data_IF_323171172825
#
_entry.id   IF_323171172825
#
_cell.length_a   1.000
_cell.length_b   1.000
_cell.length_c   1.000
_cell.angle_alpha   90.00
_cell.angle_beta   90.00
_cell.angle_gamma   90.00
#
_symmetry.space_group_name_H-M   'P 1'
#
loop_
_entity.id
_entity.type
_entity.pdbx_description
1 polymer ?
#
# COMPACT_ATOMS: atom_id res chain seq x y z
N UNK A 1 -19.76 22.33 -63.20
CA UNK A 1 -20.65 21.10 -62.43
C UNK A 1 -20.22 20.91 -61.20
N UNK A 2 -20.35 21.42 -60.15
CA UNK A 2 -21.01 20.45 -59.33
C UNK A 2 -19.89 19.70 -58.06
N UNK A 3 -20.15 21.11 -57.08
CA UNK A 3 -19.53 20.21 -55.57
C UNK A 3 -19.68 19.03 -55.08
N UNK A 4 -18.95 18.17 -54.89
CA UNK A 4 -19.50 17.31 -53.30
C UNK A 4 -17.97 17.51 -52.26
N UNK A 5 -19.15 17.64 -51.01
CA UNK A 5 -18.18 18.24 -49.86
C UNK A 5 -17.80 17.43 -49.39
N UNK A 6 -16.52 17.18 -48.81
CA UNK A 6 -16.27 16.57 -47.26
C UNK A 6 -17.32 15.53 -46.69
N UNK A 7 -17.22 14.55 -45.86
CA UNK A 7 -18.00 13.50 -44.72
C UNK A 7 -16.99 12.71 -44.77
N UNK A 8 -16.01 12.49 -43.83
CA UNK A 8 -15.34 11.78 -43.03
C UNK A 8 -14.40 12.32 -41.61
N UNK A 9 -15.81 12.22 -40.78
CA UNK A 9 -15.15 11.75 -39.56
C UNK A 9 -16.47 11.65 -38.42
N UNK A 10 -17.43 10.56 -38.36
CA UNK A 10 -18.67 10.35 -37.55
C UNK A 10 -18.53 8.69 -37.06
N UNK A 11 -17.57 7.80 -37.54
CA UNK A 11 -18.20 6.36 -37.37
C UNK A 11 -17.13 5.91 -35.92
N UNK A 12 -16.32 6.95 -35.22
CA UNK A 12 -15.37 6.49 -34.16
C UNK A 12 -16.37 6.73 -33.27
N UNK A 13 -16.84 7.91 -33.00
CA UNK A 13 -18.04 8.28 -31.55
C UNK A 13 -18.85 7.21 -31.37
N UNK A 14 -19.51 6.46 -32.32
CA UNK A 14 -20.94 5.78 -32.09
C UNK A 14 -20.63 4.39 -31.53
N UNK A 15 -19.36 3.82 -31.99
CA UNK A 15 -18.99 2.62 -30.75
C UNK A 15 -18.28 2.96 -29.37
N UNK A 16 -17.28 4.14 -29.50
CA UNK A 16 -17.27 4.74 -28.23
C UNK A 16 -18.43 4.68 -27.08
N UNK A 17 -19.91 4.91 -27.45
CA UNK A 17 -20.77 5.33 -26.39
C UNK A 17 -21.73 3.61 -26.37
N UNK A 18 -21.64 3.04 -26.95
CA UNK A 18 -22.60 1.67 -27.43
C UNK A 18 -21.56 0.75 -26.46
N UNK A 19 -20.53 0.52 -26.69
CA UNK A 19 -19.31 -0.66 -25.93
C UNK A 19 -19.15 0.26 -24.29
N UNK A 20 -19.30 1.43 -24.18
CA UNK A 20 -18.80 1.79 -22.79
C UNK A 20 -20.39 1.82 -22.19
N UNK A 21 -21.62 1.95 -23.15
CA UNK A 21 -22.96 1.46 -21.98
C UNK A 21 -22.86 -0.22 -21.88
N UNK A 22 -22.63 -0.53 -22.76
CA UNK A 22 -22.70 -2.12 -22.91
C UNK A 22 -21.90 -2.72 -22.08
N UNK A 23 -20.20 -2.04 -21.41
CA UNK A 23 -19.49 -2.51 -20.96
C UNK A 23 -20.16 -1.93 -19.30
N UNK A 24 -20.47 -1.01 -19.33
CA UNK A 24 -21.18 -0.11 -17.74
C UNK A 24 -22.62 -1.66 -17.35
N UNK A 25 -23.27 -1.46 -18.52
CA UNK A 25 -24.57 -2.50 -17.47
C UNK A 25 -23.96 -4.07 -17.69
N UNK A 26 -23.23 -4.75 -18.03
CA UNK A 26 -22.60 -6.17 -18.04
C UNK A 26 -21.40 -6.32 -16.44
N UNK A 27 -20.76 -4.82 -16.64
CA UNK A 27 -19.96 -4.64 -15.17
C UNK A 27 -20.99 -4.49 -13.86
N UNK A 28 -22.04 -3.67 -14.08
CA UNK A 28 -23.22 -3.56 -12.96
C UNK A 28 -23.75 -5.04 -12.37
N UNK A 29 -24.38 -5.68 -13.78
CA UNK A 29 -24.70 -7.31 -13.21
C UNK A 29 -23.71 -8.08 -12.82
N UNK A 30 -22.02 -8.20 -13.43
CA UNK A 30 -21.20 -8.54 -12.66
C UNK A 30 -21.24 -8.16 -11.10
N UNK A 31 -20.83 -7.04 -10.64
CA UNK A 31 -20.64 -6.78 -9.60
C UNK A 31 -21.71 -6.70 -8.62
N UNK A 32 -23.16 -6.57 -9.02
CA UNK A 32 -24.21 -6.76 -8.49
C UNK A 32 -24.20 -8.66 -8.01
N UNK A 33 -23.90 -9.48 -8.95
CA UNK A 33 -23.97 -10.96 -8.90
C UNK A 33 -22.93 -11.21 -7.64
N UNK A 34 -21.79 -10.46 -7.42
CA UNK A 34 -20.81 -10.67 -6.24
C UNK A 34 -21.32 -9.68 -5.29
N UNK A 35 -22.30 -9.06 -4.82
CA UNK A 35 -22.87 -7.95 -4.12
C UNK A 35 -22.06 -7.41 -3.71
N UNK A 36 -20.99 -6.25 -4.56
CA UNK A 36 -19.87 -5.39 -4.44
C UNK A 36 -20.19 -4.18 -5.37
N UNK A 37 -19.66 -2.98 -4.18
CA UNK A 37 -20.41 -1.70 -5.27
C UNK A 37 -19.04 -1.62 -6.13
N UNK A 38 -19.53 -0.52 -7.22
CA UNK A 38 -18.38 -0.47 -7.96
C UNK A 38 -17.16 0.40 -7.58
N UNK A 39 -17.34 1.01 -6.49
CA UNK A 39 -16.34 1.74 -5.83
C UNK A 39 -15.51 1.04 -4.64
N UNK A 40 -16.08 0.10 -4.31
CA UNK A 40 -15.32 -1.02 -3.73
C UNK A 40 -14.27 -2.15 -4.92
N UNK A 41 -15.12 -2.15 -6.10
CA UNK A 41 -14.14 -3.36 -6.39
C UNK A 41 -13.24 -2.25 -7.55
N UNK A 42 -13.48 -1.28 -7.97
CA UNK A 42 -12.20 -0.26 -8.08
C UNK A 42 -10.84 -0.01 -7.20
N UNK A 43 -11.37 -0.20 -6.23
CA UNK A 43 -10.61 -0.24 -4.50
C UNK A 43 -9.49 -0.87 -4.77
N UNK A 44 -10.36 -2.37 -4.66
CA UNK A 44 -9.84 -3.71 -4.87
C UNK A 44 -9.12 -4.13 -5.95
N UNK A 45 -9.27 -3.56 -7.37
CA UNK A 45 -8.43 -3.60 -8.60
C UNK A 45 -7.17 -2.83 -7.96
N UNK A 46 -7.16 -1.67 -7.61
CA UNK A 46 -5.90 -0.39 -7.40
C UNK A 46 -4.93 -1.44 -5.93
N UNK A 47 -5.84 -1.82 -4.90
CA UNK A 47 -4.74 -2.16 -4.13
C UNK A 47 -4.24 -3.83 -4.37
N UNK A 48 -4.85 -4.56 -5.56
CA UNK A 48 -4.40 -5.81 -5.78
C UNK A 48 -2.91 -5.91 -6.48
N UNK A 49 -3.21 -4.37 -7.34
CA UNK A 49 -2.04 -4.29 -8.29
C UNK A 49 -0.74 -3.67 -7.63
N UNK A 50 -1.15 -2.42 -6.64
CA UNK A 50 0.00 -1.74 -5.97
C UNK A 50 0.39 -2.19 -4.45
N UNK A 51 -0.60 -2.65 -3.90
CA UNK A 51 -0.11 -3.94 -2.32
C UNK A 51 0.12 -4.69 -2.25
N UNK A 52 0.74 -5.28 -1.01
CA UNK A 52 1.12 -6.09 -0.87
C UNK A 52 -0.27 -7.57 -0.61
N UNK A 53 -1.16 -7.25 -0.63
CA UNK A 53 -2.44 -8.01 -0.88
C UNK A 53 -3.48 -8.35 -1.76
N UNK A 54 -3.67 -9.84 -2.05
CA UNK A 54 -4.18 -10.54 -2.85
C UNK A 54 -5.68 -10.75 -2.97
N UNK A 55 -6.82 -9.85 -2.60
CA UNK A 55 -8.14 -10.41 -2.35
C UNK A 55 -8.96 -10.11 -3.50
N UNK A 56 -9.63 -11.34 -3.43
CA UNK A 56 -10.72 -11.84 -4.08
C UNK A 56 -12.24 -11.54 -3.32
N UNK A 57 -13.46 -10.95 -3.64
CA UNK A 57 -14.44 -10.40 -3.49
C UNK A 57 -15.20 -11.74 -3.54
N UNK A 58 -15.87 -12.18 -2.79
CA UNK A 58 -16.87 -13.36 -2.32
C UNK A 58 -16.82 -14.54 -3.01
N UNK A 59 -15.11 -14.73 -2.57
CA UNK A 59 -14.98 -16.55 -2.95
C UNK A 59 -15.89 -17.22 -2.67
N UNK A 60 -17.15 -17.48 -2.19
CA UNK A 60 -18.09 -18.46 -2.03
C UNK A 60 -19.20 -18.52 -2.56
N UNK A 61 -19.29 -17.41 -3.60
CA UNK A 61 -19.86 -17.32 -4.99
C UNK A 61 -19.13 -18.03 -5.86
N UNK A 62 -17.75 -17.59 -6.24
CA UNK A 62 -16.98 -18.10 -7.14
C UNK A 62 -17.04 -19.52 -6.88
N UNK A 63 -16.78 -20.34 -5.80
CA UNK A 63 -16.82 -21.94 -5.57
C UNK A 63 -18.26 -22.57 -5.59
N UNK A 64 -19.05 -21.91 -5.76
CA UNK A 64 -20.43 -22.89 -5.95
C UNK A 64 -20.51 -22.31 -7.36
N UNK A 65 -19.87 -21.89 -7.97
CA UNK A 65 -19.76 -21.89 -9.51
C UNK A 65 -19.28 -23.33 -10.49
N UNK A 66 -19.64 -24.00 -11.46
CA UNK A 66 -18.93 -24.93 -12.24
C UNK A 66 -17.65 -24.50 -12.82
N UNK A 67 -16.45 -25.42 -12.86
CA UNK A 67 -15.45 -25.30 -13.57
C UNK A 67 -15.14 -24.15 -14.44
N UNK A 68 -15.94 -25.07 -15.65
CA UNK A 68 -16.32 -24.09 -16.44
C UNK A 68 -16.65 -22.47 -16.33
N UNK A 69 -17.85 -22.78 -15.80
CA UNK A 69 -18.07 -21.10 -15.59
C UNK A 69 -17.34 -20.24 -14.93
N UNK A 70 -16.31 -20.79 -14.01
CA UNK A 70 -15.37 -20.27 -13.19
C UNK A 70 -14.21 -19.45 -14.16
N UNK A 71 -14.09 -20.56 -15.51
CA UNK A 71 -12.88 -20.21 -16.78
C UNK A 71 -13.38 -18.81 -17.11
N UNK A 72 -14.54 -19.22 -17.72
CA UNK A 72 -15.10 -17.28 -18.25
C UNK A 72 -15.47 -16.46 -17.36
N UNK A 73 -16.17 -16.95 -15.67
CA UNK A 73 -15.82 -15.48 -14.95
C UNK A 73 -14.67 -15.16 -14.70
N UNK A 74 -13.28 -15.81 -14.75
CA UNK A 74 -11.95 -15.09 -14.95
C UNK A 74 -11.47 -14.78 -15.73
N UNK A 75 -12.14 -14.98 -17.40
CA UNK A 75 -11.84 -14.15 -18.50
C UNK A 75 -12.51 -12.65 -18.69
N UNK A 76 -13.76 -13.11 -18.34
CA UNK A 76 -14.81 -11.55 -17.89
C UNK A 76 -14.16 -10.59 -17.04
N UNK A 77 -13.55 -11.24 -15.63
CA UNK A 77 -13.32 -10.02 -14.68
C UNK A 77 -12.03 -9.32 -14.92
N UNK A 78 -11.10 -10.37 -15.89
CA UNK A 78 -9.74 -9.76 -16.28
C UNK A 78 -9.59 -8.71 -17.31
N UNK A 79 -10.73 -9.23 -18.73
CA UNK A 79 -10.84 -7.91 -19.06
C UNK A 79 -11.49 -6.32 -18.58
N UNK A 80 -12.24 -6.53 -17.70
CA UNK A 80 -12.74 -5.33 -16.70
C UNK A 80 -11.98 -4.79 -16.04
N UNK A 81 -11.30 -5.84 -15.42
CA UNK A 81 -9.52 -5.04 -15.02
C UNK A 81 -9.02 -3.98 -16.20
N UNK A 82 -8.32 -4.85 -17.03
CA UNK A 82 -7.62 -4.85 -17.97
C UNK A 82 -8.33 -3.43 -18.66
N UNK A 83 -9.63 -3.49 -18.73
CA UNK A 83 -10.39 -2.25 -19.07
C UNK A 83 -10.28 -0.96 -18.33
N UNK A 84 -10.47 -1.08 -17.01
CA UNK A 84 -10.41 0.19 -16.13
C UNK A 84 -9.13 0.62 -15.97
N UNK A 85 -8.00 -0.39 -15.76
CA UNK A 85 -6.32 0.19 -15.79
C UNK A 85 -6.01 1.70 -16.66
N UNK A 86 -6.63 1.35 -18.05
CA UNK A 86 -6.42 2.10 -18.82
C UNK A 86 -7.28 3.23 -19.16
N UNK A 87 -8.09 3.02 -18.01
CA UNK A 87 -8.85 4.56 -17.97
C UNK A 87 -8.07 5.81 -17.24
N UNK A 88 -8.52 6.99 -17.55
CA UNK A 88 -8.29 8.29 -16.40
C UNK A 88 -8.10 8.75 -15.14
N UNK A 89 -9.80 7.96 -14.58
CA UNK A 89 -9.77 7.35 -13.45
C UNK A 89 -8.85 6.75 -12.59
N UNK A 90 -8.33 5.62 -13.24
CA UNK A 90 -7.52 4.52 -12.40
C UNK A 90 -6.33 5.32 -12.69
N UNK A 91 -5.37 6.16 -13.57
CA UNK A 91 -4.35 6.72 -13.50
C UNK A 91 -4.52 7.44 -12.42
N UNK A 92 -5.45 8.58 -12.12
CA UNK A 92 -5.63 9.29 -11.03
C UNK A 92 -5.36 8.61 -10.19
N UNK A 93 -6.25 7.78 -9.44
CA UNK A 93 -6.04 7.03 -7.93
C UNK A 93 -4.81 6.18 -8.02
N UNK A 94 -4.05 5.71 -9.34
CA UNK A 94 -2.90 5.22 -9.31
C UNK A 94 -1.66 6.68 -8.38
N UNK A 95 -2.03 7.81 -8.76
CA UNK A 95 -0.84 8.92 -8.72
C UNK A 95 -1.30 9.27 -7.52
N UNK A 96 -2.71 9.05 -6.48
CA UNK A 96 -2.97 9.43 -5.66
C UNK A 96 -2.12 8.38 -4.70
N UNK A 97 -2.39 7.23 -4.82
CA UNK A 97 -1.89 6.16 -3.76
C UNK A 97 -0.46 6.51 -4.21
N UNK A 98 1.13 6.68 -5.17
CA UNK A 98 1.61 7.10 -5.83
C UNK A 98 2.23 8.43 -4.44
N UNK A 99 1.47 8.79 -4.23
CA UNK A 99 1.86 9.85 -3.40
C UNK A 99 2.20 9.41 -1.93
N UNK A 100 0.80 8.51 -1.29
CA UNK A 100 0.86 7.93 -0.03
C UNK A 100 2.21 6.92 -0.23
N UNK A 101 2.66 6.94 -1.05
CA UNK A 101 4.15 5.84 -0.91
C UNK A 101 5.50 6.76 -1.19
N UNK A 102 5.29 7.86 -1.22
CA UNK A 102 6.38 8.90 -1.63
C UNK A 102 7.16 9.10 -0.15
N UNK A 103 8.87 8.68 0.05
CA UNK A 103 9.20 8.96 1.23
C UNK A 103 9.72 10.41 1.64
N UNK A 104 9.13 10.52 2.62
CA UNK A 104 9.42 11.53 3.82
C UNK A 104 10.25 12.47 3.70
N UNK A 105 10.56 13.85 3.25
CA UNK A 105 12.13 14.39 3.41
C UNK A 105 12.26 14.46 4.73
N UNK A 106 13.80 14.26 5.35
CA UNK A 106 14.01 14.56 6.88
C UNK A 106 13.65 15.62 7.03
N UNK A 107 13.61 16.06 8.27
CA UNK A 107 13.23 17.46 9.01
C UNK A 107 14.44 17.80 9.61
N UNK A 108 14.85 19.08 8.82
CA UNK A 108 16.20 19.70 9.24
C UNK A 108 16.10 19.82 11.21
N UNK A 109 17.79 19.28 11.58
CA UNK A 109 17.30 18.68 13.33
C UNK A 109 17.91 20.53 13.90
N UNK A 110 17.55 20.54 14.87
CA UNK A 110 17.76 21.46 15.62
C UNK A 110 19.14 21.44 16.37
N UNK A 111 20.10 22.59 16.03
CA UNK A 111 21.45 22.56 16.63
C UNK A 111 21.65 22.72 17.92
N UNK A 112 22.96 22.37 18.68
CA UNK A 112 22.89 22.89 20.11
C UNK A 112 22.49 24.39 20.46
N UNK A 113 22.56 25.37 19.97
CA UNK A 113 21.74 26.37 20.76
C UNK A 113 20.29 26.65 20.61
N UNK A 114 19.72 25.91 20.33
CA UNK A 114 18.42 25.79 19.52
C UNK A 114 17.83 24.75 20.27
N UNK A 115 18.50 23.72 20.98
CA UNK A 115 18.23 22.36 21.70
C UNK A 115 18.35 23.02 23.29
N UNK A 116 19.48 23.72 23.38
CA UNK A 116 19.83 23.90 24.79
C UNK A 116 18.66 25.25 25.01
N UNK A 117 18.46 26.20 24.01
CA UNK A 117 17.42 27.33 25.27
C UNK A 117 15.67 26.51 24.74
N UNK A 118 15.34 25.35 23.95
CA UNK A 118 14.48 24.64 24.36
C UNK A 118 14.72 23.63 25.48
N UNK A 119 15.53 23.02 25.90
CA UNK A 119 15.84 22.77 27.36
C UNK A 119 15.54 23.51 27.78
N UNK A 120 16.17 24.79 28.74
CA UNK A 120 16.14 25.81 29.26
C UNK A 120 14.53 26.15 29.93
N UNK A 121 14.08 26.54 28.52
CA UNK A 121 12.94 26.94 28.46
C UNK A 121 11.97 25.96 29.02
N UNK A 122 12.34 24.58 28.74
CA UNK A 122 10.96 23.32 29.34
C UNK A 122 11.25 23.31 30.66
N UNK A 123 12.45 22.72 31.03
CA UNK A 123 12.81 22.79 32.76
C UNK A 123 12.43 24.04 33.42
N UNK A 124 12.55 25.28 32.66
CA UNK A 124 12.03 26.38 33.79
C UNK A 124 10.37 25.88 33.98
N UNK A 125 9.65 25.86 32.88
CA UNK A 125 8.22 25.70 32.66
C UNK A 125 7.87 24.83 33.89
N UNK A 126 8.64 23.65 33.80
CA UNK A 126 8.47 22.24 34.66
C UNK A 126 8.18 22.99 35.71
N UNK A 127 9.60 23.33 36.35
CA UNK A 127 9.81 23.96 37.58
C UNK A 127 8.76 25.30 38.25
N UNK A 128 8.13 25.73 37.31
CA UNK A 128 7.55 26.68 37.61
C UNK A 128 6.21 25.89 37.79
N UNK A 129 5.90 25.08 37.09
CA UNK A 129 4.47 24.43 37.58
C UNK A 129 4.09 23.31 38.52
N UNK A 130 5.93 23.27 38.79
CA UNK A 130 5.95 22.08 40.10
C UNK A 130 5.67 23.13 41.06
N UNK A 131 6.32 24.51 41.14
CA UNK A 131 6.36 25.05 42.40
C UNK A 131 4.61 25.13 42.76
N UNK A 132 3.95 25.46 41.76
CA UNK A 132 2.52 26.48 41.62
C UNK A 132 2.09 25.08 42.10
N UNK A 133 1.86 24.07 42.11
CA UNK A 133 1.13 23.00 42.19
C UNK A 133 1.63 22.08 43.63
N UNK A 134 2.57 22.48 44.01
CA UNK A 134 3.51 22.30 45.91
C UNK A 134 2.54 23.23 46.47
N UNK A 135 1.76 24.15 46.29
CA UNK A 135 0.97 25.35 47.15
C UNK A 135 -0.14 24.13 47.63
N UNK A 136 -0.56 23.04 47.18
CA UNK A 136 -2.02 22.63 47.46
C UNK A 136 -1.48 21.22 47.82
N UNK A 137 -0.18 21.08 48.13
CA UNK A 137 0.38 19.19 48.60
C UNK A 137 0.50 19.28 49.83
N UNK A 138 0.35 18.10 50.50
CA UNK A 138 0.27 17.81 51.97
C UNK A 138 2.30 17.78 52.29
N UNK A 139 2.55 17.42 53.63
CA UNK A 139 4.10 18.13 54.15
C UNK A 139 4.65 17.18 53.44
N UNK A 140 5.04 15.85 53.57
CA UNK A 140 5.48 14.37 52.81
C UNK A 140 5.41 14.84 51.66
N UNK A 141 4.24 15.42 50.78
CA UNK A 141 4.35 15.16 48.98
C UNK A 141 5.15 16.42 48.95
N UNK A 142 5.29 17.21 49.59
CA UNK A 142 6.01 19.13 49.63
C UNK A 142 7.61 18.45 49.30
N UNK A 143 7.76 17.42 50.14
CA UNK A 143 9.52 17.06 49.97
C UNK A 143 9.59 16.30 49.14
N UNK A 144 8.93 15.48 48.66
CA UNK A 144 9.41 14.97 47.33
C UNK A 144 9.59 15.74 46.07
N UNK A 145 8.76 16.91 46.22
CA UNK A 145 8.43 17.84 44.81
C UNK A 145 10.19 18.46 45.23
N UNK A 146 10.19 19.23 46.11
CA UNK A 146 11.55 20.36 46.49
C UNK A 146 12.74 19.07 46.26
N UNK A 147 12.52 17.93 46.18
CA UNK A 147 14.14 17.21 46.01
C UNK A 147 14.19 17.08 44.39
N UNK A 148 12.93 16.89 43.99
CA UNK A 148 12.75 17.02 42.28
C UNK A 148 12.75 18.26 41.81
N UNK A 149 12.47 19.41 42.19
CA UNK A 149 12.70 20.92 41.77
C UNK A 149 14.32 20.94 42.01
N UNK A 150 14.70 20.88 42.85
CA UNK A 150 16.24 20.99 43.25
C UNK A 150 17.30 19.98 42.08
N UNK A 151 16.81 18.96 41.78
CA UNK A 151 17.49 18.45 40.63
C UNK A 151 17.25 18.79 39.29
N UNK A 152 15.94 19.57 38.87
CA UNK A 152 16.00 19.98 37.83
C UNK A 152 16.32 21.25 37.54
N UNK A 153 16.70 22.04 39.10
CA UNK A 153 17.30 23.31 39.02
C UNK A 153 18.72 22.93 38.92
N UNK A 154 19.60 21.86 39.25
CA UNK A 154 20.45 21.17 39.25
C UNK A 154 21.07 21.28 37.61
N UNK A 155 19.94 20.40 36.71
CA UNK A 155 20.28 19.88 35.41
C UNK A 155 20.20 21.39 34.53
N UNK A 156 19.18 22.59 34.66
CA UNK A 156 19.46 23.63 34.31
C UNK A 156 20.46 24.65 34.49
N UNK A 157 21.44 24.59 35.57
CA UNK A 157 23.07 24.66 35.59
C UNK A 157 23.62 24.03 34.84
N UNK A 158 23.46 22.63 35.09
CA UNK A 158 24.49 21.95 34.22
C UNK A 158 24.52 22.19 32.63
N UNK A 159 23.17 22.49 32.40
CA UNK A 159 22.82 22.72 30.95
C UNK A 159 23.93 23.96 30.20
N UNK A 160 24.39 24.79 30.94
CA UNK A 160 25.54 25.87 30.97
C UNK A 160 27.14 25.60 31.18
N UNK A 161 27.30 24.59 32.19
CA UNK A 161 28.45 24.22 32.42
C UNK A 161 29.13 23.59 31.56
N UNK A 162 30.64 24.22 30.76
CA UNK A 162 30.97 23.89 29.77
C UNK A 162 31.43 22.21 29.61
N UNK A 163 31.89 21.24 30.97
CA UNK A 163 32.22 20.41 30.90
C UNK A 163 31.16 19.40 31.38
N UNK A 164 29.84 19.59 31.91
CA UNK A 164 28.92 18.91 31.68
C UNK A 164 27.56 18.82 30.61
N UNK A 165 27.82 19.98 30.34
CA UNK A 165 27.02 20.58 28.86
C UNK A 165 26.78 19.31 27.39
N UNK A 166 25.50 18.90 27.43
CA UNK A 166 25.51 18.01 26.02
C UNK A 166 25.55 18.76 24.78
N UNK A 167 25.67 20.18 24.80
CA UNK A 167 25.44 21.04 23.71
C UNK A 167 26.59 21.35 23.00
N UNK A 168 27.32 20.95 22.78
CA UNK A 168 28.50 21.21 22.03
C UNK A 168 28.63 21.27 20.72
N UNK A 169 29.92 21.42 20.20
CA UNK A 169 30.46 21.58 18.97
C UNK A 169 30.03 20.10 17.95
N UNK A 170 30.49 19.13 18.84
CA UNK A 170 30.80 17.54 18.47
C UNK A 170 29.49 16.98 18.57
N UNK A 171 28.65 17.35 19.23
CA UNK A 171 27.24 17.61 19.30
C UNK A 171 26.45 17.93 17.80
N UNK A 172 26.98 19.06 17.65
CA UNK A 172 26.14 19.80 16.13
C UNK A 172 26.97 18.70 15.47
N UNK A 173 28.32 18.14 15.49
CA UNK A 173 28.96 17.77 14.13
C UNK A 173 28.01 16.21 14.62
N UNK A 174 27.79 15.77 15.04
CA UNK A 174 27.11 14.02 15.03
C UNK A 174 26.03 14.32 14.80
N UNK A 175 25.03 15.29 14.60
CA UNK A 175 23.92 15.46 14.35
C UNK A 175 23.54 15.85 12.96
N UNK A 176 24.35 16.96 12.27
CA UNK A 176 24.56 17.10 11.04
C UNK A 176 25.29 15.74 10.17
N UNK A 177 26.00 14.85 10.81
CA UNK A 177 26.37 13.22 10.31
C UNK A 177 25.63 12.89 9.84
N UNK A 178 24.68 12.81 10.96
CA UNK A 178 23.41 11.92 11.30
C UNK A 178 22.55 12.49 10.07
N UNK A 179 21.92 13.78 10.03
CA UNK A 179 21.12 14.37 8.70
C UNK A 179 21.88 14.17 7.47
N UNK A 180 22.70 14.61 7.19
CA UNK A 180 23.63 14.11 5.73
C UNK A 180 23.11 12.80 5.51
N UNK A 181 23.04 11.77 6.13
CA UNK A 181 23.18 10.29 6.26
C UNK A 181 21.68 10.23 5.55
N UNK A 182 20.46 10.87 6.55
CA UNK A 182 19.58 10.58 6.21
C UNK A 182 19.18 11.15 5.07
N UNK A 183 19.87 12.10 4.47
CA UNK A 183 19.51 13.15 3.28
C UNK A 183 19.89 11.83 2.13
N UNK A 184 20.78 11.31 2.59
CA UNK A 184 21.62 10.16 1.07
C UNK A 184 20.58 8.85 1.19
N UNK A 185 19.83 8.52 2.54
CA UNK A 185 19.06 7.65 2.37
C UNK A 185 17.72 7.94 1.38
N UNK A 186 16.89 8.99 2.55
CA UNK A 186 15.89 10.02 1.52
C UNK A 186 15.98 10.04 -0.29
N UNK A 187 17.43 10.02 -0.41
CA UNK A 187 17.74 10.38 -2.10
C UNK A 187 17.31 8.82 -2.78
N UNK A 188 17.97 8.16 -1.73
CA UNK A 188 17.67 6.46 -2.50
C UNK A 188 16.81 6.37 -2.68
N UNK A 189 15.76 6.46 -1.38
CA UNK A 189 14.59 6.16 -1.55
C UNK A 189 13.15 6.66 -2.07
N UNK A 190 14.23 8.04 -2.56
CA UNK A 190 13.48 8.54 -3.33
C UNK A 190 13.37 8.41 -5.00
N UNK A 191 14.59 7.94 -5.69
CA UNK A 191 15.02 7.25 -6.37
C UNK A 191 14.24 5.95 -6.87
N UNK A 192 14.24 5.43 -5.74
CA UNK A 192 13.42 4.14 -5.98
C UNK A 192 12.06 4.01 -6.25
N UNK A 193 11.40 4.36 -5.48
CA UNK A 193 10.11 5.32 -5.53
C UNK A 193 9.76 5.54 -6.80
N UNK A 194 10.85 6.22 -7.48
CA UNK A 194 10.58 6.97 -8.99
C UNK A 194 10.52 5.54 -9.76
N UNK A 195 11.61 5.09 -9.42
CA UNK A 195 11.17 3.75 -10.49
C UNK A 195 10.22 2.42 -10.29
N UNK A 196 10.12 2.63 -9.09
CA UNK A 196 8.77 1.51 -8.59
C UNK A 196 7.47 1.81 -9.02
N UNK A 197 7.19 3.44 -9.03
CA UNK A 197 5.85 4.06 -8.63
C UNK A 197 6.15 5.10 -9.78
N UNK A 198 6.73 4.84 -11.81
CA UNK A 198 6.39 6.39 -12.40
C UNK A 198 5.17 6.45 -12.95
N UNK A 199 5.38 8.00 -12.95
CA UNK A 199 4.22 8.97 -12.96
C UNK A 199 3.64 8.56 -14.19
N UNK A 200 2.36 8.47 -13.71
CA UNK A 200 1.22 8.39 -14.75
C UNK A 200 1.16 7.20 -15.84
N UNK A 201 2.10 6.02 -15.10
CA UNK A 201 2.52 4.95 -15.70
C UNK A 201 2.21 3.42 -14.39
N UNK A 202 0.61 3.03 -14.54
CA UNK A 202 0.75 2.04 -13.54
C UNK A 202 1.55 0.43 -13.88
N UNK A 203 1.34 0.52 -15.26
CA UNK A 203 2.21 -0.71 -16.19
C UNK A 203 3.47 -1.38 -15.25
N UNK A 204 4.24 -1.10 -15.13
CA UNK A 204 5.22 -2.23 -14.20
C UNK A 204 4.69 -2.77 -12.83
N UNK A 205 3.53 -2.20 -11.98
CA UNK A 205 2.35 -2.62 -11.22
C UNK A 205 2.03 -3.61 -11.70
N UNK A 206 1.32 -3.37 -12.85
CA UNK A 206 0.30 -4.35 -13.48
C UNK A 206 1.27 -5.73 -13.62
N UNK A 207 2.32 -5.80 -14.47
CA UNK A 207 3.21 -6.73 -14.81
C UNK A 207 3.62 -6.93 -13.78
N UNK A 208 4.09 -6.68 -12.70
CA UNK A 208 4.55 -7.23 -11.40
C UNK A 208 3.30 -8.09 -10.82
N UNK A 209 2.34 -7.78 -10.69
CA UNK A 209 1.35 -8.57 -10.35
C UNK A 209 1.08 -9.22 -10.88
N UNK A 210 0.93 -9.36 -12.37
CA UNK A 210 0.64 -10.93 -13.51
C UNK A 210 1.77 -11.51 -13.53
N UNK A 211 3.16 -11.21 -12.88
CA UNK A 211 4.31 -11.71 -13.26
C UNK A 211 4.26 -13.07 -11.39
N UNK A 212 3.86 -11.99 -10.77
CA UNK A 212 3.58 -12.71 -9.20
C UNK A 212 2.45 -13.79 -9.15
N UNK A 213 1.23 -13.92 -10.36
CA UNK A 213 0.20 -14.94 -10.46
C UNK A 213 0.66 -15.70 -10.91
N UNK A 214 1.61 -15.79 -12.11
CA UNK A 214 2.22 -16.67 -12.87
C UNK A 214 2.86 -17.45 -12.48
N UNK A 215 4.11 -16.99 -11.32
CA UNK A 215 4.64 -17.16 -10.84
C UNK A 215 3.92 -18.30 -9.57
N UNK A 216 3.48 -17.80 -8.53
CA UNK A 216 3.18 -18.23 -7.54
C UNK A 216 1.81 -19.85 -7.98
N UNK A 217 1.20 -19.58 -9.40
CA UNK A 217 0.42 -20.50 -9.46
C UNK A 217 1.10 -21.95 -10.59
N UNK A 218 2.31 -21.74 -10.97
CA UNK A 218 3.14 -22.56 -11.95
C UNK A 218 3.19 -23.89 -11.62
N UNK A 219 3.36 -24.40 -10.46
CA UNK A 219 3.53 -25.46 -9.68
C UNK A 219 2.68 -26.23 -8.87
N UNK A 220 1.12 -25.85 -9.30
CA UNK A 220 0.17 -26.15 -8.82
C UNK A 220 -0.08 -27.92 -9.48
N UNK A 221 -0.28 -29.18 -8.50
CA UNK A 221 -0.80 -30.30 -8.75
C UNK A 221 -2.02 -30.14 -8.18
N UNK A 222 -3.05 -29.89 -9.42
CA UNK A 222 -4.22 -30.39 -9.06
C UNK A 222 -4.95 -31.67 -9.19
N UNK A 223 -4.08 -32.59 -9.57
CA UNK A 223 -4.71 -33.75 -9.21
C UNK A 223 -4.32 -34.71 -7.81
N UNK A 224 -3.68 -33.49 -6.93
CA UNK A 224 -3.19 -33.31 -5.43
C UNK A 224 -4.44 -33.92 -4.27
N UNK A 225 -4.43 -35.21 -3.91
CA UNK A 225 -5.24 -36.11 -2.94
C UNK A 225 -5.66 -35.12 -2.06
N UNK A 226 -7.04 -35.07 -1.70
CA UNK A 226 -7.52 -34.72 -0.43
C UNK A 226 -8.07 -35.64 0.79
N UNK A 227 -7.97 -35.47 2.03
CA UNK A 227 -8.87 -36.06 2.58
C UNK A 227 -9.69 -35.30 4.02
N UNK A 228 -10.53 -35.86 4.68
CA UNK A 228 -11.56 -35.24 5.69
C UNK A 228 -11.07 -35.15 6.88
N UNK A 229 -10.41 -34.39 7.47
CA UNK A 229 -10.03 -34.53 9.14
C UNK A 229 -10.75 -33.08 9.45
N UNK A 230 -11.85 -34.04 10.42
CA UNK A 230 -13.06 -32.56 11.43
C UNK A 230 -13.85 -31.93 10.31
N UNK A 231 -14.10 -32.76 9.42
CA UNK A 231 -15.19 -31.81 8.63
C UNK A 231 -14.62 -30.46 7.59
N UNK A 232 -12.91 -30.88 7.45
CA UNK A 232 -12.31 -29.93 6.61
C UNK A 232 -11.86 -31.16 5.58
N UNK A 233 -11.45 -30.45 4.23
CA UNK A 233 -10.45 -30.70 3.13
C UNK A 233 -9.36 -30.44 3.60
N UNK A 234 -8.57 -31.42 3.93
CA UNK A 234 -6.62 -31.60 4.16
C UNK A 234 -6.14 -32.39 3.16
N UNK A 235 -4.72 -31.78 2.38
CA UNK A 235 -4.03 -32.32 1.75
C UNK A 235 -3.23 -33.72 2.42
N UNK A 236 -3.04 -34.57 1.40
CA UNK A 236 -2.38 -36.20 1.64
C UNK A 236 -1.06 -35.99 2.21
N UNK A 237 -0.78 -35.33 1.44
CA UNK A 237 0.83 -34.87 0.92
C UNK A 237 1.26 -33.64 1.93
N UNK A 238 1.43 -34.00 3.28
CA UNK A 238 2.70 -32.88 3.78
C UNK A 238 3.14 -31.82 3.44
N UNK A 239 3.66 -32.03 2.01
CA UNK A 239 4.07 -30.57 1.78
C UNK A 239 3.61 -29.98 1.16
N UNK A 240 2.30 -30.53 0.28
CA UNK A 240 0.85 -29.66 -0.24
C UNK A 240 0.17 -28.90 1.14
N UNK A 241 0.18 -29.73 1.85
CA UNK A 241 -0.51 -28.99 3.61
C UNK A 241 0.55 -27.76 3.77
N UNK A 242 1.84 -28.01 3.62
CA UNK A 242 2.48 -27.06 4.56
C UNK A 242 2.37 -25.76 3.29
N UNK A 243 2.29 -25.93 1.91
CA UNK A 243 2.29 -24.53 1.35
C UNK A 243 1.24 -23.54 1.50
N UNK A 244 1.96 -22.29 1.41
CA UNK A 244 0.81 -21.08 1.61
C UNK A 244 -0.63 -20.91 1.21
N UNK A 245 -1.46 -20.13 1.57
CA UNK A 245 -3.08 -20.13 1.26
C UNK A 245 -2.94 -19.60 0.22
N UNK A 246 -2.26 -19.09 -0.84
CA UNK A 246 -2.50 -18.50 -2.03
C UNK A 246 -2.77 -19.54 -2.97
N UNK A 247 -1.43 -20.63 -2.78
CA UNK A 247 -1.20 -21.78 -3.58
C UNK A 247 -2.30 -22.63 -3.37
N UNK A 248 -3.18 -22.76 -2.31
CA UNK A 248 -3.48 -23.31 -1.68
C UNK A 248 -5.43 -22.93 -2.03
N UNK A 249 -5.27 -21.72 -2.55
CA UNK A 249 -6.37 -21.43 -3.40
C UNK A 249 -6.68 -21.69 -4.82
N UNK A 250 -5.01 -21.04 -5.50
CA UNK A 250 -5.20 -21.83 -6.49
C UNK A 250 -5.91 -23.09 -6.96
N UNK A 251 -4.97 -24.61 -6.24
CA UNK A 251 -5.33 -25.42 -6.06
C UNK A 251 -6.76 -25.57 -6.15
N UNK A 252 -7.40 -24.97 -5.18
CA UNK A 252 -9.10 -24.72 -4.77
C UNK A 252 -9.74 -24.34 -6.31
N UNK A 253 -9.23 -23.27 -7.16
CA UNK A 253 -10.03 -22.98 -8.05
C UNK A 253 -10.79 -23.71 -8.98
N UNK A 254 -9.44 -24.76 -9.19
CA UNK A 254 -9.48 -25.63 -10.09
C UNK A 254 -8.44 -26.03 -11.31
N UNK A 255 -8.40 -26.88 -12.36
CA UNK A 255 -6.91 -26.27 -13.42
C UNK A 255 -7.46 -25.69 -14.53
N UNK A 256 -8.63 -25.72 -15.05
CA UNK A 256 -9.33 -24.65 -15.68
C UNK A 256 -9.49 -23.15 -15.90
N UNK A 257 -9.91 -23.42 -14.37
CA UNK A 257 -9.54 -21.42 -14.25
C UNK A 257 -8.42 -20.90 -13.99
N UNK A 258 -7.71 -21.47 -13.79
CA UNK A 258 -5.95 -21.19 -13.41
C UNK A 258 -5.40 -21.45 -14.72
N UNK A 259 -5.50 -22.06 -15.41
CA UNK A 259 -5.38 -22.57 -16.80
C UNK A 259 -5.42 -21.33 -17.59
N UNK A 260 -7.16 -20.71 -17.88
CA UNK A 260 -7.66 -19.68 -18.24
C UNK A 260 -7.17 -18.18 -17.70
N UNK A 261 -6.79 -18.13 -16.36
CA UNK A 261 -5.99 -17.13 -15.47
C UNK A 261 -4.50 -16.80 -16.10
N UNK A 262 -4.10 -18.06 -16.27
CA UNK A 262 -2.50 -18.03 -16.64
C UNK A 262 -2.51 -17.49 -18.26
N UNK A 263 -3.15 -17.54 -19.84
CA UNK A 263 -3.06 -17.76 -20.88
C UNK A 263 -3.40 -16.13 -20.70
N UNK A 264 -4.68 -15.34 -19.53
CA UNK A 264 -4.94 -14.33 -20.15
C UNK A 264 -3.68 -13.24 -19.59
N UNK A 265 -3.10 -13.54 -18.13
CA UNK A 265 -2.14 -12.42 -17.50
C UNK A 265 -0.83 -13.21 -18.56
N UNK A 266 -0.94 -14.27 -19.25
CA UNK A 266 0.82 -14.31 -20.26
C UNK A 266 0.35 -12.97 -21.50
N UNK A 267 -1.35 -13.15 -22.12
CA UNK A 267 -1.16 -12.19 -22.89
C UNK A 267 -1.62 -11.04 -22.79
N UNK A 268 -1.64 -10.58 -21.54
CA UNK A 268 -1.85 -9.28 -21.12
C UNK A 268 -0.21 -8.67 -21.17
N UNK A 269 0.42 -9.14 -20.26
CA UNK A 269 1.65 -9.07 -19.94
C UNK A 269 2.53 -8.41 -21.43
N UNK A 270 2.35 -9.64 -22.37
CA UNK A 270 2.80 -9.11 -23.94
C UNK A 270 2.26 -7.82 -24.43
N UNK A 271 1.50 -7.36 -24.25
CA UNK A 271 0.32 -6.41 -24.84
C UNK A 271 1.01 -5.00 -23.73
N UNK A 272 1.53 -4.88 -22.14
CA UNK A 272 2.01 -4.00 -21.55
C UNK A 272 3.24 -3.50 -22.22
N UNK A 273 3.98 -3.12 -23.44
CA UNK A 273 4.76 -2.99 -24.06
C UNK A 273 4.85 -1.51 -23.47
#
# INVERSE_FOLDING_TARGET
MKKLFFLLPVLIVVFGFITQKYLDDNLKKLLAQFNVSEGDAKSTVLYNIAGPSYYIPNVKLLKSLALNDRAEMVELIGSRIKEYVNTQEFINNYNEFRETRKPSEPEKPKYSDELKEEQKTNLNNTIKEMEANMKNLQADQKQMFEEVINQLKQQLKDIDDPEKSLYTPQTDDIIKQSYEQQLEYYAADLKIWNEEYPVNNPKPLIKKWLDGFLSKSKDIDFNAQLKTVNKRQVFVNPEYEKKDSQWKLYFRAGKEPVEAARKFASNWISELK
#
